data_IF_438429286733
#
_entry.id   IF_438429286733
#
_cell.length_a   1.000
_cell.length_b   1.000
_cell.length_c   1.000
_cell.angle_alpha   90.00
_cell.angle_beta   90.00
_cell.angle_gamma   90.00
#
_symmetry.space_group_name_H-M   'P 1'
#
loop_
_entity.id
_entity.type
_entity.pdbx_description
1 polymer ?
#
# COMPACT_ATOMS: atom_id res chain seq x y z
N UNK A 1 27.96 33.33 5.61
CA UNK A 1 26.91 33.00 6.71
C UNK A 1 25.37 32.42 5.75
N UNK A 2 25.03 31.15 5.63
CA UNK A 2 24.24 30.30 4.84
C UNK A 2 23.06 30.90 5.76
N UNK A 3 22.02 31.60 5.12
CA UNK A 3 20.61 31.93 6.09
C UNK A 3 19.87 30.80 5.82
N UNK A 4 19.70 29.67 6.63
CA UNK A 4 18.84 28.65 5.92
C UNK A 4 17.25 29.34 6.70
N UNK A 5 16.63 29.64 5.37
CA UNK A 5 15.28 29.64 5.78
C UNK A 5 14.55 28.64 6.84
N UNK A 6 14.10 28.64 7.07
CA UNK A 6 12.73 27.31 7.72
C UNK A 6 11.91 27.04 6.49
N UNK A 7 11.84 25.73 5.86
CA UNK A 7 10.85 25.30 5.15
C UNK A 7 9.47 25.54 5.65
N UNK A 8 8.80 26.39 5.90
CA UNK A 8 7.48 27.17 5.76
C UNK A 8 6.87 26.26 4.88
N UNK A 9 6.62 24.83 4.61
CA UNK A 9 5.42 24.52 3.96
C UNK A 9 5.27 23.30 4.79
N UNK A 10 5.61 22.44 5.65
CA UNK A 10 4.57 21.50 5.81
C UNK A 10 3.63 21.97 5.09
N UNK A 11 2.94 21.45 4.11
CA UNK A 11 1.57 20.85 3.48
C UNK A 11 0.67 20.31 4.43
N UNK A 12 0.65 21.05 5.62
CA UNK A 12 -0.45 20.13 6.40
C UNK A 12 -1.68 19.95 6.09
N UNK A 13 -2.00 18.44 5.20
CA UNK A 13 -3.20 17.52 4.79
C UNK A 13 -3.67 18.11 5.90
N UNK A 14 -4.38 19.15 5.33
CA UNK A 14 -6.02 20.09 6.57
C UNK A 14 -6.16 18.19 6.84
N UNK A 15 -6.32 18.37 7.96
CA UNK A 15 -7.43 16.58 8.25
C UNK A 15 -8.29 17.32 8.13
N UNK A 16 -8.93 16.48 7.35
CA UNK A 16 -10.02 15.97 6.72
C UNK A 16 -11.74 16.27 7.59
N UNK A 17 -10.84 16.27 8.73
CA UNK A 17 -12.27 16.17 10.09
C UNK A 17 -11.83 17.77 10.72
N UNK A 18 -11.38 18.88 9.64
CA UNK A 18 -11.91 19.94 10.13
C UNK A 18 -12.45 20.67 9.31
N UNK A 19 -12.30 20.51 7.54
CA UNK A 19 -12.95 20.92 6.62
C UNK A 19 -14.47 21.44 6.76
N UNK A 20 -14.44 22.96 6.65
CA UNK A 20 -16.04 22.83 6.84
C UNK A 20 -16.65 23.13 5.79
N UNK A 21 -18.20 23.00 5.64
CA UNK A 21 -18.51 22.70 4.06
C UNK A 21 -18.52 23.28 3.22
N UNK A 22 -17.92 24.87 3.52
CA UNK A 22 -17.81 25.90 2.72
C UNK A 22 -16.26 25.37 1.98
N UNK A 23 -15.09 25.25 2.62
CA UNK A 23 -14.01 24.49 2.22
C UNK A 23 -14.21 23.43 1.14
N UNK A 24 -14.76 22.50 1.92
CA UNK A 24 -15.07 21.63 1.16
C UNK A 24 -15.62 21.42 -0.67
N UNK A 25 -16.73 22.52 -0.42
CA UNK A 25 -17.09 22.84 -1.68
C UNK A 25 -16.36 24.03 -2.73
N UNK A 26 -15.58 24.84 -2.07
CA UNK A 26 -14.59 25.57 -2.51
C UNK A 26 -13.14 24.45 -3.00
N UNK A 27 -12.81 23.36 -2.40
CA UNK A 27 -12.21 22.81 -3.01
C UNK A 27 -12.61 21.53 -4.23
N UNK A 28 -14.05 21.31 -4.18
CA UNK A 28 -14.71 21.04 -5.27
C UNK A 28 -14.88 21.76 -6.48
N UNK A 29 -14.89 22.83 -6.18
CA UNK A 29 -14.90 24.08 -7.57
C UNK A 29 -13.83 23.86 -8.15
N UNK A 30 -12.61 23.52 -7.79
CA UNK A 30 -11.28 23.57 -8.57
C UNK A 30 -11.35 22.31 -9.21
N UNK A 31 -12.34 21.49 -9.33
CA UNK A 31 -11.96 19.85 -10.35
C UNK A 31 -13.40 20.08 -11.12
N UNK A 32 -14.65 20.81 -11.07
CA UNK A 32 -16.00 20.31 -11.09
C UNK A 32 -16.50 21.75 -11.36
N UNK A 33 -16.89 22.50 -12.03
CA UNK A 33 -17.53 23.59 -12.61
C UNK A 33 -18.75 23.45 -12.73
N UNK A 34 -19.53 24.64 -11.61
CA UNK A 34 -20.96 24.77 -11.63
C UNK A 34 -21.42 23.34 -10.48
N UNK A 35 -22.56 23.04 -10.74
CA UNK A 35 -23.29 22.13 -9.64
C UNK A 35 -23.19 22.11 -8.24
N UNK A 36 -23.61 23.79 -7.94
CA UNK A 36 -23.28 24.10 -6.57
C UNK A 36 -24.15 23.30 -5.40
N UNK A 37 -25.49 23.16 -5.77
CA UNK A 37 -26.29 22.19 -5.05
C UNK A 37 -26.15 20.84 -4.52
N UNK A 38 -25.44 19.91 -5.47
CA UNK A 38 -24.70 18.87 -5.49
C UNK A 38 -23.43 18.68 -4.94
N UNK A 39 -22.73 19.73 -4.79
CA UNK A 39 -21.43 20.18 -3.94
C UNK A 39 -21.63 20.26 -3.05
N UNK A 40 -22.73 21.31 -2.36
CA UNK A 40 -23.43 21.57 -1.12
C UNK A 40 -23.58 20.14 -0.46
N UNK A 41 -24.93 18.91 -1.22
CA UNK A 41 -25.14 18.35 -0.57
C UNK A 41 -24.21 17.16 0.20
N UNK A 42 -23.22 16.86 -0.96
CA UNK A 42 -21.64 16.02 -1.08
C UNK A 42 -21.38 16.33 0.26
N UNK A 43 -20.84 17.88 0.59
CA UNK A 43 -20.09 18.73 1.63
C UNK A 43 -20.84 18.07 3.00
N UNK A 44 -21.97 18.40 2.79
CA UNK A 44 -23.00 18.27 3.98
C UNK A 44 -22.45 16.67 4.48
N UNK A 45 -22.87 16.12 3.85
CA UNK A 45 -22.67 14.51 4.02
C UNK A 45 -21.00 14.23 5.15
N UNK A 46 -20.64 14.73 4.07
CA UNK A 46 -18.67 14.23 4.30
C UNK A 46 -18.93 15.36 5.90
N UNK A 47 -19.41 16.45 6.11
CA UNK A 47 -19.21 17.18 7.80
C UNK A 47 -20.23 16.05 8.80
N UNK A 48 -21.05 15.58 8.40
CA UNK A 48 -22.05 15.05 9.17
C UNK A 48 -21.38 14.15 9.44
N UNK A 49 -20.94 13.10 8.40
CA UNK A 49 -19.79 11.88 9.44
C UNK A 49 -18.84 11.59 10.08
N UNK A 50 -18.32 12.95 9.31
CA UNK A 50 -16.96 13.78 11.15
C UNK A 50 -17.35 14.13 12.42
N UNK A 51 -19.08 14.81 12.30
CA UNK A 51 -19.54 15.36 13.56
C UNK A 51 -20.16 13.72 13.77
N UNK A 52 -20.39 12.69 13.03
CA UNK A 52 -20.39 11.31 13.97
C UNK A 52 -19.46 10.86 14.61
N UNK A 53 -18.78 11.00 14.42
CA UNK A 53 -17.54 10.41 14.72
C UNK A 53 -17.10 11.23 15.93
N UNK A 54 -17.53 12.77 16.42
CA UNK A 54 -17.49 12.88 17.52
C UNK A 54 -18.43 12.50 18.21
N UNK A 55 -19.15 11.89 18.89
CA UNK A 55 -20.38 11.62 19.31
C UNK A 55 -19.86 10.55 19.95
N UNK A 56 -20.14 10.60 21.22
CA UNK A 56 -20.55 9.10 22.04
C UNK A 56 -21.31 7.68 21.21
N UNK A 57 -20.49 6.65 21.22
CA UNK A 57 -20.98 5.11 20.65
C UNK A 57 -22.36 5.21 20.79
N UNK A 58 -22.92 5.40 21.19
CA UNK A 58 -24.33 4.95 22.06
C UNK A 58 -25.35 5.68 20.74
N UNK A 59 -24.76 7.27 20.47
CA UNK A 59 -25.81 8.24 19.76
C UNK A 59 -24.86 8.03 18.63
N UNK A 60 -23.43 7.51 18.35
CA UNK A 60 -22.57 7.77 16.77
C UNK A 60 -23.98 6.32 15.88
N UNK A 61 -24.38 5.45 16.93
CA UNK A 61 -24.70 4.14 16.63
C UNK A 61 -26.44 4.55 15.92
N UNK A 62 -27.05 5.17 16.32
CA UNK A 62 -28.46 5.61 15.57
C UNK A 62 -28.26 6.63 15.27
N UNK A 63 -26.99 7.24 14.45
CA UNK A 63 -27.27 8.00 13.36
C UNK A 63 -26.86 7.62 12.14
N UNK A 64 -27.53 6.89 11.12
CA UNK A 64 -27.58 6.79 9.94
C UNK A 64 -26.87 7.53 9.03
N UNK A 65 -25.84 7.53 8.23
CA UNK A 65 -25.39 7.79 6.67
C UNK A 65 -26.07 8.38 6.75
N UNK A 66 -26.67 10.17 6.00
CA UNK A 66 -27.10 10.00 4.54
C UNK A 66 -26.60 9.98 3.53
N UNK A 67 -27.31 8.77 2.49
CA UNK A 67 -26.92 8.77 1.60
C UNK A 67 -27.29 9.46 0.14
N UNK A 68 -27.14 9.83 -0.73
CA UNK A 68 -27.02 10.83 -1.91
C UNK A 68 -27.99 10.22 -2.65
N UNK A 69 -28.50 10.69 -3.80
CA UNK A 69 -29.09 10.30 -4.93
C UNK A 69 -28.85 11.85 -5.70
N UNK A 70 -27.88 11.28 -6.93
CA UNK A 70 -27.72 12.22 -7.80
C UNK A 70 -28.56 12.48 -9.85
N UNK A 71 -29.42 13.33 -9.60
CA UNK A 71 -29.79 13.14 -10.44
C UNK A 71 -29.66 13.95 -11.63
N UNK A 72 -29.49 13.69 -12.71
CA UNK A 72 -29.34 14.89 -13.79
C UNK A 72 -28.81 14.21 -15.12
N UNK A 73 -28.79 14.96 -16.41
CA UNK A 73 -27.86 13.93 -17.81
C UNK A 73 -26.58 13.57 -17.59
N UNK A 74 -26.15 12.84 -18.44
CA UNK A 74 -25.07 12.15 -18.64
C UNK A 74 -24.18 13.21 -19.07
N UNK A 75 -22.40 13.30 -18.09
CA UNK A 75 -21.47 14.33 -18.66
C UNK A 75 -21.47 15.16 -17.60
N UNK A 76 -22.24 15.63 -16.78
CA UNK A 76 -22.79 16.53 -16.15
C UNK A 76 -21.59 16.53 -14.86
N UNK A 77 -20.70 15.88 -14.37
CA UNK A 77 -19.64 15.76 -13.90
C UNK A 77 -20.63 14.53 -12.07
N UNK A 78 -21.42 14.22 -12.28
CA UNK A 78 -21.61 13.39 -11.25
C UNK A 78 -20.73 12.23 -10.42
N UNK A 79 -20.28 11.32 -11.45
CA UNK A 79 -19.16 10.75 -10.98
C UNK A 79 -17.73 11.25 -10.52
N UNK A 80 -17.32 12.56 -11.30
CA UNK A 80 -16.58 13.83 -11.32
C UNK A 80 -16.42 13.88 -9.35
N UNK A 81 -17.91 14.43 -8.95
CA UNK A 81 -17.94 15.19 -7.72
C UNK A 81 -17.67 14.02 -6.41
N UNK A 82 -18.28 12.40 -7.02
CA UNK A 82 -18.19 11.47 -5.83
C UNK A 82 -16.83 10.71 -5.83
N UNK A 83 -15.70 10.87 -7.27
CA UNK A 83 -14.53 10.34 -6.89
C UNK A 83 -13.65 11.76 -6.29
N UNK A 84 -13.82 13.15 -6.36
CA UNK A 84 -12.68 14.17 -5.97
C UNK A 84 -13.34 14.47 -4.36
N UNK A 85 -14.83 14.00 -4.16
CA UNK A 85 -15.15 14.16 -2.32
C UNK A 85 -14.13 12.99 -2.05
N UNK A 86 -14.13 11.64 -2.80
CA UNK A 86 -13.57 10.60 -1.81
C UNK A 86 -12.20 11.31 -1.91
N UNK A 87 -11.54 11.03 -3.01
CA UNK A 87 -9.94 11.63 -3.12
C UNK A 87 -9.19 12.40 -2.16
N UNK A 88 -10.38 14.20 -1.65
CA UNK A 88 -10.70 14.84 -0.59
C UNK A 88 -10.69 14.03 0.45
N UNK A 89 -11.34 13.47 0.99
CA UNK A 89 -11.82 12.63 2.80
C UNK A 89 -10.73 11.10 2.43
N UNK A 90 -9.82 11.29 1.58
CA UNK A 90 -9.13 9.88 1.69
C UNK A 90 -9.56 8.67 2.43
N UNK A 91 -10.71 8.55 1.12
CA UNK A 91 -11.80 7.45 1.11
C UNK A 91 -11.54 6.21 0.38
N UNK A 92 -11.89 5.10 0.82
CA UNK A 92 -12.02 4.31 -0.33
C UNK A 92 -13.20 4.83 -0.95
N UNK A 93 -12.85 4.45 -2.60
CA UNK A 93 -14.16 4.74 -4.10
C UNK A 93 -13.88 3.17 -4.54
N UNK A 94 -15.31 2.93 -4.67
CA UNK A 94 -15.70 1.96 -5.71
C UNK A 94 -16.64 2.70 -6.71
N UNK A 95 -16.84 2.33 -7.86
CA UNK A 95 -17.80 2.48 -8.97
C UNK A 95 -18.07 1.42 -9.38
N UNK A 96 -19.55 1.51 -9.57
CA UNK A 96 -20.00 0.44 -9.87
C UNK A 96 -21.41 0.64 -10.89
N UNK A 97 -21.50 -0.13 -11.53
CA UNK A 97 -22.97 0.22 -12.90
C UNK A 97 -23.79 -0.95 -12.19
N UNK A 98 -25.31 -0.21 -11.51
CA UNK A 98 -26.14 -1.25 -10.95
C UNK A 98 -26.54 -2.15 -12.02
N UNK A 99 -26.60 -1.75 -13.56
CA UNK A 99 -27.08 -3.26 -14.28
C UNK A 99 -26.32 -4.20 -13.80
N UNK A 100 -25.39 -3.99 -13.34
CA UNK A 100 -24.56 -5.33 -13.58
C UNK A 100 -25.04 -6.44 -12.44
N UNK A 101 -25.97 -6.29 -11.45
CA UNK A 101 -26.35 -6.79 -10.54
C UNK A 101 -27.97 -7.78 -11.04
N UNK A 102 -28.30 -7.20 -12.86
CA UNK A 102 -29.73 -8.13 -12.79
C UNK A 102 -29.63 -9.03 -12.99
N UNK A 103 -30.53 -10.03 -13.20
CA UNK A 103 -30.51 -11.34 -13.76
C UNK A 103 -29.95 -11.34 -15.58
N UNK A 104 -30.08 -10.31 -16.18
CA UNK A 104 -29.70 -10.49 -17.74
C UNK A 104 -28.25 -10.40 -17.80
N UNK A 105 -27.48 -10.15 -16.33
CA UNK A 105 -26.21 -10.09 -16.00
C UNK A 105 -25.51 -11.21 -15.39
N UNK A 106 -26.50 -11.79 -14.89
CA UNK A 106 -25.83 -12.86 -14.47
C UNK A 106 -25.52 -14.10 -14.36
N UNK A 107 -24.06 -14.14 -14.59
CA UNK A 107 -23.44 -15.46 -14.37
C UNK A 107 -22.21 -14.89 -13.40
N UNK A 108 -22.37 -14.76 -12.01
CA UNK A 108 -21.38 -14.88 -10.85
C UNK A 108 -20.84 -13.32 -10.40
N UNK A 109 -21.86 -12.44 -10.07
CA UNK A 109 -21.46 -11.08 -9.09
C UNK A 109 -22.62 -11.28 -8.33
N UNK A 110 -22.23 -11.06 -6.96
CA UNK A 110 -22.63 -11.01 -5.80
C UNK A 110 -22.78 -9.39 -5.64
N UNK A 111 -23.92 -9.41 -5.07
CA UNK A 111 -24.37 -7.78 -4.09
C UNK A 111 -23.04 -7.74 -3.39
N UNK A 112 -22.71 -8.43 -2.44
CA UNK A 112 -21.64 -8.26 -1.48
C UNK A 112 -20.14 -8.57 -1.99
N UNK A 113 -20.52 -8.80 -3.18
CA UNK A 113 -19.00 -8.78 -4.05
C UNK A 113 -18.52 -6.59 -4.15
N UNK A 114 -19.62 -5.70 -4.03
CA UNK A 114 -19.46 -4.32 -4.37
C UNK A 114 -18.54 -3.76 -2.70
N UNK A 115 -18.73 -4.52 -1.41
CA UNK A 115 -17.98 -4.64 -0.62
C UNK A 115 -16.68 -5.32 -0.28
N UNK A 116 -16.45 -6.40 -1.37
CA UNK A 116 -15.17 -7.45 -0.83
C UNK A 116 -14.24 -6.31 -1.84
N UNK A 117 -14.83 -5.61 -3.15
CA UNK A 117 -13.79 -5.14 -4.05
C UNK A 117 -13.61 -3.51 -3.57
N UNK A 118 -14.50 -2.88 -2.79
CA UNK A 118 -13.96 -1.90 -1.88
C UNK A 118 -12.95 -2.03 -0.60
N UNK A 119 -12.90 -2.94 -0.01
CA UNK A 119 -11.50 -3.63 0.57
C UNK A 119 -10.83 -3.67 0.61
N UNK A 120 -10.33 -4.67 -0.83
CA UNK A 120 -9.47 -4.71 -1.38
C UNK A 120 -9.10 -3.52 -1.57
N UNK A 121 -9.54 -2.37 -2.15
CA UNK A 121 -8.98 -0.77 -2.84
C UNK A 121 -8.27 -0.55 -1.78
N UNK A 122 -8.99 -0.40 -0.21
CA UNK A 122 -8.65 0.09 1.03
C UNK A 122 -7.31 -0.73 1.51
N UNK A 123 -7.15 -2.00 1.28
CA UNK A 123 -5.98 -2.83 2.16
C UNK A 123 -4.63 -2.03 0.66
N UNK A 124 -5.15 -1.93 -0.20
CA UNK A 124 -4.43 -1.26 -1.45
C UNK A 124 -3.76 -0.17 -0.52
N UNK A 125 -4.30 1.27 -0.69
CA UNK A 125 -4.33 2.32 -0.02
C UNK A 125 -3.71 2.36 1.21
N UNK A 126 -3.99 1.47 2.01
CA UNK A 126 -3.33 1.36 3.58
C UNK A 126 -1.89 0.76 3.38
N UNK A 127 -2.02 0.12 2.54
CA UNK A 127 -0.28 -0.64 2.03
C UNK A 127 0.43 0.07 1.59
N UNK A 128 0.00 1.54 0.61
CA UNK A 128 0.74 2.76 -0.29
C UNK A 128 1.25 3.36 0.75
N UNK A 129 0.18 4.11 1.74
CA UNK A 129 0.50 4.74 2.56
C UNK A 129 1.32 4.11 3.92
N UNK A 130 1.59 3.16 4.21
CA UNK A 130 2.59 1.91 5.02
C UNK A 130 3.96 2.22 4.57
N UNK A 131 3.61 1.84 3.10
CA UNK A 131 5.14 1.98 2.43
C UNK A 131 6.11 2.97 2.25
N UNK A 132 5.09 4.39 1.94
CA UNK A 132 5.31 5.87 2.25
C UNK A 132 5.77 5.67 3.47
N UNK A 133 5.60 5.20 5.33
CA UNK A 133 6.01 5.32 5.99
C UNK A 133 7.40 4.74 6.59
N UNK A 134 7.64 3.38 6.28
CA UNK A 134 8.74 2.61 6.01
C UNK A 134 9.72 2.65 4.99
N UNK A 135 9.52 3.71 3.99
CA UNK A 135 10.62 3.94 3.17
C UNK A 135 12.13 3.98 3.68
N UNK A 136 11.97 4.86 4.70
CA UNK A 136 13.59 5.55 4.76
C UNK A 136 14.43 4.89 5.82
N UNK A 137 13.64 3.89 6.14
CA UNK A 137 13.94 2.76 7.35
C UNK A 137 14.22 1.67 6.45
N UNK A 138 13.55 1.01 5.45
CA UNK A 138 13.51 0.07 4.57
C UNK A 138 14.81 0.32 3.82
N UNK A 139 15.49 1.77 3.57
CA UNK A 139 16.67 2.29 2.70
C UNK A 139 17.64 1.74 4.07
N UNK A 140 17.63 2.16 4.76
CA UNK A 140 18.60 2.08 6.01
C UNK A 140 18.88 0.52 6.20
N UNK A 141 18.06 -0.16 6.31
CA UNK A 141 18.12 -1.47 6.61
C UNK A 141 18.89 -2.03 5.46
N UNK A 142 18.07 -1.86 3.82
CA UNK A 142 18.66 -2.17 2.79
C UNK A 142 20.43 -2.04 2.72
N UNK A 143 20.64 -0.40 2.99
CA UNK A 143 22.49 0.00 2.84
C UNK A 143 23.44 -1.02 4.16
N UNK A 144 22.28 -0.81 5.37
CA UNK A 144 23.17 -2.08 6.10
C UNK A 144 23.62 -3.16 5.65
N UNK A 145 22.63 -3.88 5.21
CA UNK A 145 22.64 -5.24 4.33
C UNK A 145 23.35 -5.22 3.21
N UNK A 146 24.00 -4.47 2.11
CA UNK A 146 24.36 -4.28 1.49
C UNK A 146 25.65 -4.18 1.56
N UNK A 147 26.15 -3.56 2.89
CA UNK A 147 27.51 -3.31 3.75
C UNK A 147 27.89 -4.48 4.10
N UNK A 148 27.12 -5.29 4.54
CA UNK A 148 27.40 -6.23 5.10
C UNK A 148 27.77 -7.74 4.03
N UNK A 149 27.43 -7.38 2.68
CA UNK A 149 27.48 -8.31 1.25
C UNK A 149 29.53 -8.06 0.84
N UNK A 150 29.25 -6.82 0.94
CA UNK A 150 30.59 -5.69 0.26
C UNK A 150 31.59 -6.32 1.40
N UNK A 151 31.54 -6.32 2.58
CA UNK A 151 32.61 -6.50 3.73
C UNK A 151 31.74 -7.37 4.50
N UNK A 152 32.13 -8.92 3.87
CA UNK A 152 31.93 -9.88 5.55
C UNK A 152 32.69 -10.00 6.46
N UNK A 153 31.70 -10.12 7.91
CA UNK A 153 32.43 -10.13 8.96
C UNK A 153 33.51 -11.15 9.06
N UNK A 154 35.09 -10.67 9.40
CA UNK A 154 35.79 -11.59 9.93
C UNK A 154 35.51 -12.49 10.80
N UNK A 155 35.57 -13.72 10.17
CA UNK A 155 34.69 -14.58 11.44
C UNK A 155 36.10 -14.51 12.48
N UNK A 156 35.38 -14.22 13.85
CA UNK A 156 35.95 -14.80 15.11
C UNK A 156 36.27 -15.96 15.43
N UNK A 157 37.70 -16.13 14.78
CA UNK A 157 38.45 -17.71 15.63
C UNK A 157 38.33 -17.49 16.73
N UNK A 158 37.85 -18.82 17.53
CA UNK A 158 37.99 -18.71 19.02
C UNK A 158 39.12 -18.97 19.18
N UNK A 159 39.48 -18.05 20.09
CA UNK A 159 41.04 -18.27 20.51
C UNK A 159 41.48 -19.08 21.27
N UNK A 160 42.30 -19.90 20.94
CA UNK A 160 42.84 -21.17 21.72
C UNK A 160 43.28 -20.79 22.92
N UNK A 161 42.86 -21.41 23.96
CA UNK A 161 43.29 -20.97 25.58
C UNK A 161 44.42 -21.39 25.57
N UNK A 162 45.31 -20.20 25.85
CA UNK A 162 46.82 -20.17 25.86
C UNK A 162 47.09 -20.98 26.84
N UNK A 163 48.01 -22.00 26.95
CA UNK A 163 49.02 -22.41 27.50
C UNK A 163 50.19 -21.77 27.23
N UNK A 164 51.14 -21.75 28.26
CA UNK A 164 52.13 -21.12 28.65
C UNK A 164 52.98 -20.85 27.44
N UNK A 165 54.01 -19.27 26.91
CA UNK A 165 55.38 -19.54 26.84
C UNK A 165 56.40 -19.50 25.61
N UNK A 166 55.70 -18.48 24.46
CA UNK A 166 56.51 -18.52 23.57
C UNK A 166 56.34 -16.86 22.61
N UNK A 167 57.53 -16.55 22.94
CA UNK A 167 57.67 -14.76 22.10
C UNK A 167 57.61 -15.17 21.16
N UNK A 168 56.62 -14.45 20.67
CA UNK A 168 56.31 -14.23 19.00
C UNK A 168 56.94 -12.64 18.95
N UNK A 169 58.21 -12.81 18.26
CA UNK A 169 58.26 -10.89 17.05
C UNK A 169 57.56 -11.42 16.21
N UNK A 170 56.55 -10.59 16.23
CA UNK A 170 55.72 -10.40 14.77
C UNK A 170 55.68 -8.83 14.11
N UNK A 171 56.57 -8.89 13.35
CA UNK A 171 56.60 -7.01 12.37
C UNK A 171 55.73 -7.47 11.34
N UNK A 172 54.78 -7.32 12.24
CA UNK A 172 53.51 -6.85 10.63
C UNK A 172 53.33 -4.96 11.10
N UNK A 173 53.81 -4.18 10.99
CA UNK A 173 52.72 -2.92 10.78
C UNK A 173 51.67 -3.37 9.78
N UNK A 174 50.46 -3.40 10.02
CA UNK A 174 49.54 -3.51 9.67
C UNK A 174 48.39 -2.68 10.57
N UNK A 175 48.67 -1.19 9.92
CA UNK A 175 47.28 -0.05 10.81
C UNK A 175 45.94 -1.24 11.00
N UNK A 176 45.70 -1.75 11.98
CA UNK A 176 44.12 -2.11 11.98
C UNK A 176 42.99 -0.57 12.03
N UNK A 177 42.88 -0.49 10.91
CA UNK A 177 41.95 0.44 10.67
C UNK A 177 40.52 -0.09 11.20
N UNK A 178 39.99 0.52 11.83
CA UNK A 178 39.39 -0.40 12.97
C UNK A 178 37.96 -0.92 11.92
N UNK A 179 37.31 -2.14 11.71
CA UNK A 179 36.62 -2.82 11.20
C UNK A 179 35.42 -1.27 11.01
N UNK A 180 35.13 -0.86 11.83
CA UNK A 180 33.65 0.54 11.70
C UNK A 180 34.31 1.95 10.94
N UNK A 181 35.57 2.19 10.96
CA UNK A 181 35.96 2.88 9.70
C UNK A 181 36.17 2.83 8.59
N UNK A 182 36.36 1.63 8.16
CA UNK A 182 36.22 0.91 6.43
C UNK A 182 35.05 1.03 6.61
N UNK A 183 33.60 0.43 7.08
CA UNK A 183 32.51 0.74 7.02
C UNK A 183 31.18 1.41 7.15
N UNK A 184 32.07 3.31 7.79
CA UNK A 184 31.80 4.43 7.59
C UNK A 184 32.64 4.66 5.76
N UNK A 185 33.24 4.65 5.59
CA UNK A 185 33.90 5.02 4.47
C UNK A 185 32.99 4.16 3.11
N UNK A 186 32.82 2.92 3.12
CA UNK A 186 32.07 2.21 1.86
C UNK A 186 30.74 2.69 2.62
N UNK A 187 30.25 3.51 3.63
CA UNK A 187 28.65 3.70 3.57
C UNK A 187 28.94 4.98 2.79
N UNK A 188 29.80 6.02 2.65
CA UNK A 188 30.34 7.18 2.46
C UNK A 188 29.97 6.84 0.53
N UNK A 189 30.73 6.08 0.51
CA UNK A 189 31.24 5.76 -1.36
C UNK A 189 30.03 5.17 -2.03
N UNK A 190 28.76 4.41 -0.72
CA UNK A 190 27.80 3.82 -1.51
C UNK A 190 26.81 4.82 -1.88
N UNK A 191 26.73 5.99 -1.07
CA UNK A 191 25.64 7.24 -1.40
C UNK A 191 26.35 8.08 -2.22
N UNK A 192 27.82 8.28 -2.47
CA UNK A 192 28.02 9.03 -3.72
C UNK A 192 28.36 7.85 -5.19
N UNK A 193 27.50 6.74 -5.02
CA UNK A 193 27.73 6.15 -6.47
C UNK A 193 29.23 5.57 -7.09
N UNK A 194 29.53 5.21 -5.93
CA UNK A 194 30.50 5.00 -6.76
C UNK A 194 31.53 3.65 -6.30
N UNK A 195 29.60 2.79 -5.93
CA UNK A 195 30.49 1.42 -5.88
C UNK A 195 29.14 1.09 -6.93
N UNK A 196 28.56 1.59 -7.86
CA UNK A 196 27.16 0.64 -8.38
C UNK A 196 27.46 0.03 -9.55
N UNK A 197 28.77 -0.30 -9.94
CA UNK A 197 29.10 -1.42 -10.81
C UNK A 197 29.53 -1.82 -10.73
N UNK A 198 29.76 -2.45 -9.22
CA UNK A 198 30.42 -3.72 -8.60
C UNK A 198 29.57 -4.77 -8.48
N UNK A 199 30.09 -5.41 -8.64
CA UNK A 199 29.05 -6.72 -8.64
C UNK A 199 29.20 -7.77 -7.23
N UNK A 200 27.80 -7.71 -7.06
CA UNK A 200 27.64 -8.64 -5.98
C UNK A 200 26.43 -9.64 -5.67
N UNK A 201 26.86 -10.66 -5.05
CA UNK A 201 25.86 -12.33 -5.37
C UNK A 201 24.99 -11.97 -3.98
N UNK A 202 23.76 -11.71 -4.38
CA UNK A 202 22.66 -11.35 -3.49
C UNK A 202 22.08 -13.03 -3.25
N UNK A 203 21.06 -13.49 -2.27
CA UNK A 203 20.16 -14.57 -2.49
C UNK A 203 18.70 -13.79 -2.88
N UNK A 204 18.19 -13.92 -3.94
CA UNK A 204 16.94 -13.85 -4.39
C UNK A 204 15.65 -14.83 -4.54
N UNK A 205 14.92 -14.36 -3.85
CA UNK A 205 13.66 -14.70 -3.84
C UNK A 205 12.44 -15.49 -5.22
N UNK A 206 12.97 -16.65 -5.58
CA UNK A 206 12.53 -16.86 -6.89
C UNK A 206 10.55 -17.09 -6.67
N UNK A 207 9.76 -16.30 -7.57
CA UNK A 207 8.67 -16.39 -7.60
C UNK A 207 7.91 -17.81 -8.75
N UNK A 208 9.25 -18.17 -9.07
CA UNK A 208 8.88 -19.21 -10.18
C UNK A 208 8.21 -20.75 -9.61
N UNK A 209 6.98 -20.95 -9.42
CA UNK A 209 6.94 -22.48 -9.55
C UNK A 209 6.99 -22.73 -10.90
N UNK A 210 7.69 -23.63 -11.29
CA UNK A 210 7.81 -24.40 -12.52
C UNK A 210 6.05 -24.96 -12.59
N UNK A 211 5.68 -24.61 -13.74
CA UNK A 211 4.39 -25.25 -14.11
C UNK A 211 4.08 -26.55 -14.49
N UNK A 212 4.11 -27.25 -13.52
CA UNK A 212 3.99 -28.72 -13.40
C UNK A 212 2.66 -29.07 -14.36
N UNK A 213 2.61 -29.09 -15.73
CA UNK A 213 1.80 -29.99 -16.65
C UNK A 213 1.51 -31.14 -16.20
N UNK A 214 0.85 -31.25 -15.38
CA UNK A 214 -0.04 -32.31 -15.11
C UNK A 214 -0.51 -32.97 -16.23
N UNK A 215 -0.18 -33.88 -17.37
CA UNK A 215 -1.04 -34.15 -18.45
C UNK A 215 -2.05 -35.29 -17.92
N UNK A 216 -3.02 -35.02 -17.34
CA UNK A 216 -4.25 -35.94 -16.87
C UNK A 216 -5.47 -35.65 -18.04
N UNK A 217 -5.69 -36.94 -19.06
CA UNK A 217 -6.36 -37.35 -19.98
C UNK A 217 -7.84 -36.38 -19.40
N UNK A 218 -8.43 -35.99 -19.01
CA UNK A 218 -9.53 -35.51 -18.60
C UNK A 218 -9.51 -34.77 -17.19
N UNK A 219 -10.55 -33.44 -17.66
CA UNK A 219 -11.21 -32.13 -17.48
C UNK A 219 -10.66 -31.60 -15.89
N UNK A 220 -9.38 -30.84 -16.11
CA UNK A 220 -9.12 -30.02 -15.35
C UNK A 220 -8.52 -28.35 -15.61
N UNK A 221 -10.07 -27.76 -15.12
CA UNK A 221 -9.84 -26.31 -15.42
C UNK A 221 -10.02 -25.81 -14.09
N UNK A 222 -11.00 -26.50 -13.00
CA UNK A 222 -11.38 -25.65 -11.80
C UNK A 222 -10.12 -26.01 -10.70
N UNK A 223 -9.53 -27.07 -10.68
CA UNK A 223 -8.85 -27.98 -9.60
C UNK A 223 -7.39 -27.03 -9.73
N UNK A 224 -7.05 -26.24 -10.77
CA UNK A 224 -5.52 -25.96 -10.65
C UNK A 224 -5.53 -24.40 -9.82
N UNK A 225 -6.47 -23.94 -9.62
CA UNK A 225 -6.46 -22.43 -8.79
C UNK A 225 -5.71 -22.30 -7.72
N UNK A 226 -7.03 -22.97 -7.02
CA UNK A 226 -6.93 -23.67 -5.63
C UNK A 226 -5.43 -23.99 -5.05
N UNK A 227 -4.73 -25.17 -5.66
CA UNK A 227 -3.72 -26.11 -5.46
C UNK A 227 -2.65 -24.96 -5.30
N UNK A 228 -2.80 -23.94 -6.14
CA UNK A 228 -1.45 -22.97 -6.92
C UNK A 228 -1.08 -22.19 -5.69
N UNK A 229 -1.88 -21.47 -4.92
CA UNK A 229 -2.09 -20.68 -3.90
C UNK A 229 -1.27 -21.57 -2.37
N UNK A 230 -2.08 -22.52 -2.00
CA UNK A 230 -2.04 -23.22 -1.02
C UNK A 230 -0.23 -23.77 -1.08
N UNK A 231 0.52 -24.48 -1.95
CA UNK A 231 1.52 -25.43 -2.17
C UNK A 231 2.83 -23.83 -1.46
N UNK A 232 2.77 -22.81 -1.48
CA UNK A 232 3.77 -21.97 -1.35
C UNK A 232 4.24 -22.09 -0.32
N UNK A 233 3.10 -22.08 0.94
CA UNK A 233 3.05 -21.99 2.25
C UNK A 233 3.51 -22.94 2.73
N UNK A 234 3.56 -24.07 2.36
CA UNK A 234 4.29 -25.13 3.45
C UNK A 234 5.40 -25.50 2.80
N UNK A 235 6.04 -25.24 1.36
CA UNK A 235 7.23 -25.41 0.74
C UNK A 235 8.11 -24.07 0.99
N UNK A 236 8.69 -23.56 2.20
CA UNK A 236 9.34 -22.35 2.05
C UNK A 236 9.80 -21.57 1.20
N UNK A 237 9.71 -20.75 0.89
CA UNK A 237 10.01 -20.06 -0.09
C UNK A 237 11.66 -20.23 -0.58
N UNK A 238 11.89 -21.00 -1.76
CA UNK A 238 13.51 -21.08 -2.20
C UNK A 238 13.88 -19.82 -2.68
N UNK A 239 15.24 -19.48 -2.01
CA UNK A 239 15.91 -18.56 -2.62
C UNK A 239 17.08 -18.74 -3.66
N UNK A 240 17.47 -18.31 -4.62
CA UNK A 240 18.83 -18.30 -5.07
C UNK A 240 20.07 -17.53 -5.19
N UNK A 241 20.86 -17.44 -5.20
CA UNK A 241 21.94 -16.81 -5.46
C UNK A 241 21.97 -16.40 -7.11
N UNK A 242 22.13 -14.93 -7.07
CA UNK A 242 21.82 -14.17 -8.03
C UNK A 242 23.06 -12.91 -7.81
N UNK A 243 24.18 -12.97 -9.01
CA UNK A 243 25.10 -12.00 -9.48
C UNK A 243 24.13 -10.50 -10.19
N UNK A 244 24.44 -9.89 -9.27
CA UNK A 244 23.92 -8.82 -10.08
C UNK A 244 24.86 -7.02 -10.01
N UNK A 245 24.52 -5.99 -10.35
CA UNK A 245 25.04 -4.52 -9.68
C UNK A 245 24.59 -4.38 -8.18
N UNK A 246 25.70 -3.15 -7.89
CA UNK A 246 25.33 -2.65 -6.45
C UNK A 246 23.94 -2.22 -6.77
N UNK A 247 24.00 -1.10 -7.57
CA UNK A 247 22.67 -0.40 -7.57
C UNK A 247 21.08 -1.58 -8.26
N UNK A 248 21.23 -2.53 -8.82
CA UNK A 248 20.15 -3.32 -8.54
C UNK A 248 20.46 -3.70 -7.41
N UNK A 249 21.00 -4.60 -6.21
CA UNK A 249 20.80 -5.31 -5.52
C UNK A 249 20.32 -4.55 -4.54
N UNK A 250 20.93 -3.17 -4.46
CA UNK A 250 20.46 -2.24 -3.26
C UNK A 250 18.92 -2.08 -3.44
N UNK A 251 18.52 -1.23 -4.92
CA UNK A 251 16.99 -1.85 -5.39
C UNK A 251 15.73 -2.73 -4.69
N UNK A 252 16.79 -4.00 -4.95
CA UNK A 252 15.99 -5.25 -4.26
C UNK A 252 16.10 -5.32 -3.03
N UNK A 253 16.94 -5.45 -2.66
CA UNK A 253 16.99 -5.05 -0.80
C UNK A 253 15.97 -4.29 -0.10
N UNK A 254 15.78 -3.10 -1.02
CA UNK A 254 14.84 -1.84 -0.29
C UNK A 254 13.77 -2.50 -0.32
N UNK A 255 12.91 -3.28 -1.39
CA UNK A 255 11.73 -3.48 -1.87
C UNK A 255 11.33 -5.15 -0.78
N UNK A 256 12.76 -6.01 -0.29
CA UNK A 256 12.95 -6.94 0.60
C UNK A 256 11.96 -6.65 1.54
N UNK A 257 13.17 -5.14 2.49
CA UNK A 257 12.75 -4.68 3.53
C UNK A 257 11.58 -4.09 3.94
N UNK A 258 11.20 -3.30 2.56
CA UNK A 258 9.67 -2.54 2.68
C UNK A 258 8.63 -3.67 2.79
N UNK A 259 8.43 -5.00 2.30
CA UNK A 259 7.77 -6.02 2.32
C UNK A 259 8.13 -6.69 3.90
N UNK A 260 9.10 -6.89 4.37
CA UNK A 260 9.23 -7.05 5.49
C UNK A 260 8.77 -6.35 6.66
N UNK A 261 9.11 -4.74 6.67
CA UNK A 261 8.46 -4.10 7.62
C UNK A 261 6.98 -3.79 7.53
N UNK A 262 6.16 -4.40 6.89
CA UNK A 262 4.80 -4.28 6.72
C UNK A 262 4.06 -5.11 7.18
N UNK A 263 3.63 -4.84 8.46
CA UNK A 263 2.51 -5.62 9.31
C UNK A 263 1.06 -6.10 8.17
N UNK A 264 1.05 -7.14 7.58
CA UNK A 264 -0.61 -7.02 6.43
C UNK A 264 -1.58 -7.14 7.33
N UNK A 265 -1.49 -7.97 8.73
CA UNK A 265 -2.43 -8.01 9.68
C UNK A 265 -3.14 -6.45 10.08
N UNK A 266 -1.71 -5.96 10.36
CA UNK A 266 -2.27 -3.99 11.01
C UNK A 266 -3.01 -3.70 9.54
N UNK A 267 -2.28 -4.09 8.30
CA UNK A 267 -3.16 -3.41 7.12
C UNK A 267 -4.32 -3.73 7.19
N UNK A 268 -4.53 -5.20 7.22
CA UNK A 268 -6.22 -5.53 6.68
C UNK A 268 -7.08 -4.97 7.83
N UNK A 269 -6.61 -5.00 8.78
CA UNK A 269 -7.22 -4.33 10.37
C UNK A 269 -7.53 -2.84 9.97
N UNK A 270 -6.53 -2.47 9.67
CA UNK A 270 -6.95 -0.45 8.83
C UNK A 270 -7.82 -0.22 8.09
N UNK A 271 -7.71 -1.03 7.25
CA UNK A 271 -8.40 -1.32 5.99
C UNK A 271 -9.63 -1.42 6.28
N UNK A 272 -10.44 -2.44 7.13
CA UNK A 272 -11.88 -2.79 7.27
C UNK A 272 -12.26 -1.62 8.13
N UNK A 273 -11.71 -0.86 9.16
CA UNK A 273 -11.98 0.35 9.80
C UNK A 273 -12.50 1.48 9.16
N UNK A 274 -11.03 1.40 8.01
CA UNK A 274 -11.86 2.69 7.01
C UNK A 274 -12.82 2.91 6.19
N UNK A 275 -13.14 1.36 5.83
CA UNK A 275 -14.03 1.09 4.67
C UNK A 275 -15.32 1.27 5.26
N UNK A 276 -15.78 0.51 6.56
CA UNK A 276 -16.77 0.61 7.89
C UNK A 276 -16.93 2.01 8.10
N UNK A 277 -15.89 3.05 8.32
CA UNK A 277 -15.90 4.22 8.89
C UNK A 277 -16.33 5.16 7.54
N UNK A 278 -15.40 4.79 6.30
CA UNK A 278 -15.08 5.93 5.58
C UNK A 278 -15.60 5.07 4.01
N UNK A 279 -15.80 4.10 3.93
CA UNK A 279 -15.82 3.73 2.59
C UNK A 279 -17.06 4.21 1.84
N UNK A 280 -16.70 5.01 0.50
CA UNK A 280 -17.77 5.80 -0.66
C UNK A 280 -17.90 4.39 -1.32
N UNK A 281 -19.46 3.95 -1.66
CA UNK A 281 -19.75 3.29 -3.19
C UNK A 281 -20.88 4.54 -4.08
N UNK A 282 -19.98 4.35 -4.96
CA UNK A 282 -21.14 5.14 -6.35
C UNK A 282 -21.99 3.98 -7.25
N UNK A 283 -23.03 3.35 -6.90
CA UNK A 283 -24.27 3.13 -8.01
C UNK A 283 -24.57 3.98 -9.05
N UNK A 284 -23.84 3.93 -10.62
CA UNK A 284 -24.15 4.58 -11.59
C UNK A 284 -25.14 3.85 -11.90
N UNK A 285 -25.97 4.33 -12.72
CA UNK A 285 -27.33 4.19 -13.73
C UNK A 285 -28.33 3.51 -13.21
N UNK A 286 -28.64 4.07 -11.46
CA UNK A 286 -29.23 3.25 -10.55
C UNK A 286 -30.97 2.84 -11.05
N UNK A 287 -31.10 4.46 -11.94
CA UNK A 287 -32.18 4.43 -12.91
C UNK A 287 -32.96 3.39 -13.89
N UNK A 288 -31.62 2.64 -14.42
CA UNK A 288 -31.92 1.65 -15.47
C UNK A 288 -32.49 -0.24 -14.25
N UNK A 289 -32.41 0.23 -13.31
CA UNK A 289 -32.69 -0.83 -12.57
C UNK A 289 -34.00 -0.80 -11.58
N UNK A 290 -34.99 0.03 -11.79
CA UNK A 290 -36.20 0.75 -11.33
C UNK A 290 -37.45 0.46 -12.36
N UNK A 291 -37.69 -0.11 -11.31
CA UNK A 291 -39.36 -0.88 -12.43
C UNK A 291 -40.22 0.37 -13.50
N UNK A 292 -39.93 -0.12 -14.31
CA UNK A 292 -41.31 0.90 -15.05
C UNK A 292 -42.76 0.53 -15.05
N UNK A 293 -43.46 1.57 -13.68
CA UNK A 293 -44.55 1.31 -13.67
C UNK A 293 -45.53 1.72 -15.33
N UNK A 294 -45.65 1.30 -15.50
CA UNK A 294 -46.58 1.02 -16.52
C UNK A 294 -47.53 0.50 -15.66
N UNK A 295 -48.85 0.96 -14.99
CA UNK A 295 -49.77 0.44 -13.76
C UNK A 295 -50.64 -0.47 -15.25
N UNK A 296 -51.09 -1.82 -13.93
CA UNK A 296 -52.47 -2.52 -14.39
C UNK A 296 -52.47 -3.68 -13.25
N UNK A 297 -52.95 -2.53 -11.97
CA UNK A 297 -53.03 -3.49 -11.27
C UNK A 297 -55.06 -3.66 -11.76
N UNK A 298 -55.70 -4.86 -10.42
CA UNK A 298 -57.10 -4.88 -11.31
C UNK A 298 -58.49 -4.18 -11.07
#
# INVERSE_FOLDING_TARGET
MAIYLPSTAEEEQLALDELTPREIVAELDKHVIGQKEAKRAVAIALRNRTRRQKLPPDLAEEIIPKNIIMIGPTGVGKTEIARRLAKLANSPFLKVEASKFTEVGYVGRDVESMVRDLVEIAIDNVREEKLEDVADKAEQNAEERLLDILQPPSPTRPEPSATAGGVVIDGSTGLTDSPTRTREKLKQQLREGKLDDRTVEIDVRERNFPSFEILTNQGVEEMDVNIKDMLPNIFGQRTKKRKMKVNEAFEYLIQEEEQRLIDMDQVTRTAIDRVENSGIVFLDEIDKIAGREAGHGP
#
